data_IF_252369993958
#
_entry.id   IF_252369993958
#
_cell.length_a   1.000
_cell.length_b   1.000
_cell.length_c   1.000
_cell.angle_alpha   90.00
_cell.angle_beta   90.00
_cell.angle_gamma   90.00
#
_symmetry.space_group_name_H-M   'P 1'
#
loop_
_entity.id
_entity.type
_entity.pdbx_description
1 polymer ?
#
# COMPACT_ATOMS: atom_id res chain seq x y z
N UNK A 1 -13.26 1.30 2.81
CA UNK A 1 -11.82 1.37 4.03
C UNK A 1 -11.56 2.28 4.31
N UNK A 2 -11.57 2.00 5.86
CA UNK A 2 -11.85 2.91 6.91
C UNK A 2 -10.39 2.74 7.40
N UNK A 3 -10.05 4.02 7.87
CA UNK A 3 -8.84 4.55 8.73
C UNK A 3 -8.32 2.94 9.46
N UNK A 4 -9.06 2.27 9.75
CA UNK A 4 -8.56 1.21 10.97
C UNK A 4 -8.31 0.25 9.67
N UNK A 5 -9.26 -0.53 8.71
CA UNK A 5 -8.69 -1.15 7.71
C UNK A 5 -7.19 -1.04 7.16
N UNK A 6 -6.86 0.37 7.37
CA UNK A 6 -5.51 0.66 6.41
C UNK A 6 -4.66 -0.25 7.71
N UNK A 7 -4.79 0.47 8.42
CA UNK A 7 -3.85 -0.32 9.86
C UNK A 7 -3.24 -1.82 10.02
N UNK A 8 -4.81 -2.18 10.13
CA UNK A 8 -5.18 -3.91 10.56
C UNK A 8 -4.92 -4.90 9.07
N UNK A 9 -5.07 -4.39 8.16
CA UNK A 9 -4.98 -5.22 6.62
C UNK A 9 -3.29 -5.82 6.51
N UNK A 10 -3.20 -6.94 5.85
CA UNK A 10 -1.81 -7.34 6.01
C UNK A 10 -1.76 -7.01 4.11
N UNK A 11 -2.34 -5.94 3.38
CA UNK A 11 -2.18 -5.35 2.11
C UNK A 11 -1.11 -4.18 2.47
N UNK A 12 -0.21 -3.99 1.17
CA UNK A 12 -0.23 -5.11 -0.10
C UNK A 12 0.93 -6.25 0.38
N UNK A 13 0.47 -7.89 0.13
CA UNK A 13 1.09 -8.75 0.26
C UNK A 13 2.24 -9.00 -1.30
N UNK A 14 3.00 -7.81 -0.65
CA UNK A 14 4.27 -8.04 -1.23
C UNK A 14 5.26 -9.00 -0.51
N UNK A 15 4.92 -9.94 -0.70
CA UNK A 15 5.67 -10.83 -0.35
C UNK A 15 7.36 -11.23 -1.54
N UNK A 16 8.22 -11.35 -1.29
CA UNK A 16 9.43 -11.75 -1.03
C UNK A 16 9.54 -13.39 -1.81
N UNK A 17 9.51 -13.72 -3.21
CA UNK A 17 9.96 -14.98 -3.78
C UNK A 17 10.89 -15.33 -3.49
N UNK A 18 11.48 -16.17 -2.47
CA UNK A 18 13.30 -16.97 -2.38
C UNK A 18 13.17 -16.70 -1.01
N UNK A 19 14.30 -17.67 -0.73
CA UNK A 19 15.05 -17.73 0.97
C UNK A 19 16.09 -16.35 1.34
N UNK A 20 15.67 -15.67 0.52
CA UNK A 20 16.97 -14.62 1.12
C UNK A 20 16.26 -13.33 2.00
N UNK A 21 17.19 -13.00 2.38
CA UNK A 21 17.14 -11.72 3.89
C UNK A 21 16.06 -10.57 2.67
N UNK A 22 15.06 -10.19 3.36
CA UNK A 22 14.50 -8.81 2.34
C UNK A 22 15.25 -7.34 2.51
N UNK A 23 15.54 -7.05 1.29
CA UNK A 23 16.08 -6.50 0.34
C UNK A 23 15.54 -5.31 0.82
N UNK A 24 14.18 -5.13 0.86
CA UNK A 24 13.11 -3.76 0.90
C UNK A 24 12.37 -3.59 1.86
N UNK A 25 12.10 -2.30 2.98
CA UNK A 25 10.84 -2.79 3.17
C UNK A 25 9.82 -1.86 2.80
N UNK A 26 8.52 -2.49 1.99
CA UNK A 26 7.91 -1.46 1.59
C UNK A 26 6.65 -0.95 2.03
N UNK A 27 5.82 0.63 2.16
CA UNK A 27 5.27 0.99 3.70
C UNK A 27 3.99 2.03 2.38
N UNK A 28 2.84 1.93 2.45
CA UNK A 28 2.29 2.33 1.03
C UNK A 28 1.48 3.44 2.27
N UNK A 29 1.25 4.66 1.56
CA UNK A 29 0.58 5.91 1.56
C UNK A 29 -0.48 6.42 0.86
N UNK A 30 -2.05 5.79 1.87
CA UNK A 30 -3.29 5.83 0.74
C UNK A 30 -3.60 7.28 1.24
N UNK A 31 -2.62 8.23 0.35
CA UNK A 31 -3.12 9.75 0.44
C UNK A 31 -3.13 10.57 -0.93
N UNK A 32 -4.48 10.89 -1.38
CA UNK A 32 -4.91 11.08 -2.16
C UNK A 32 -4.96 12.54 -2.32
N UNK A 33 -4.62 13.49 -1.71
CA UNK A 33 -5.33 15.22 -1.34
C UNK A 33 -4.55 16.03 -1.85
N UNK A 34 -3.36 15.90 -2.58
CA UNK A 34 -2.77 16.29 -3.59
C UNK A 34 -2.76 16.11 -5.20
N UNK A 35 -3.94 15.51 -5.14
CA UNK A 35 -4.07 15.02 -6.59
C UNK A 35 -5.11 16.25 -7.24
N UNK A 36 -4.37 16.88 -8.40
CA UNK A 36 -5.40 17.87 -9.11
C UNK A 36 -6.23 17.18 -9.83
N UNK A 37 -5.78 16.11 -10.65
CA UNK A 37 -6.40 14.78 -11.71
C UNK A 37 -7.40 14.08 -10.85
N UNK A 38 -8.76 13.45 -11.21
CA UNK A 38 -9.54 12.57 -10.53
C UNK A 38 -8.93 11.63 -9.31
N UNK A 39 -10.07 11.89 -7.78
CA UNK A 39 -9.11 10.90 -7.15
C UNK A 39 -9.40 9.79 -7.35
N UNK A 40 -8.56 9.11 -6.36
CA UNK A 40 -8.30 7.26 -6.67
C UNK A 40 -7.26 6.89 -6.34
N UNK A 41 -5.86 7.51 -6.24
CA UNK A 41 -4.54 6.85 -6.18
C UNK A 41 -4.30 6.64 -4.57
N UNK A 42 -5.44 6.87 -3.58
CA UNK A 42 -5.12 6.57 -2.66
C UNK A 42 -5.41 5.10 -2.41
N UNK A 43 -6.20 4.68 -2.88
CA UNK A 43 -6.66 2.53 -3.69
C UNK A 43 -5.67 2.26 -3.88
N UNK A 44 -4.51 2.82 -4.38
CA UNK A 44 -3.34 2.08 -5.51
C UNK A 44 -2.58 1.32 -4.12
N UNK A 45 -2.01 1.61 -3.03
CA UNK A 45 -1.28 1.06 -2.27
C UNK A 45 -1.58 -0.58 -1.56
N UNK A 46 -3.30 -0.52 -2.13
CA UNK A 46 -3.62 -2.14 -1.70
C UNK A 46 -3.59 -3.27 -3.26
N UNK A 47 -3.69 -2.66 -4.14
CA UNK A 47 -3.38 -3.29 -5.13
C UNK A 47 -1.92 -3.43 -6.44
N UNK A 48 -1.27 -3.15 -5.33
CA UNK A 48 0.11 -3.65 -5.73
C UNK A 48 0.76 -4.89 -5.55
#
# INVERSE_FOLDING_TARGET
>A
MSFLDLYMNKNPLITASGDGDPVATVFGIPFDSTHSYKPGCRFGPDVI
#
